data_IF_751978035469
#
_entry.id   IF_751978035469
#
_cell.length_a   1.000
_cell.length_b   1.000
_cell.length_c   1.000
_cell.angle_alpha   90.00
_cell.angle_beta   90.00
_cell.angle_gamma   90.00
#
_symmetry.space_group_name_H-M   'P 1'
#
loop_
_entity.id
_entity.type
_entity.pdbx_description
1 polymer ?
#
# COMPACT_ATOMS: atom_id res chain seq x y z
N UNK A 1 3.57 10.47 -0.57
CA UNK A 1 4.32 9.73 0.47
C UNK A 1 5.37 10.44 0.04
N UNK A 2 6.09 11.34 1.11
CA UNK A 2 7.10 11.58 1.15
C UNK A 2 8.49 10.46 1.40
N UNK A 3 9.41 11.20 0.31
CA UNK A 3 10.90 10.22 0.78
C UNK A 3 11.37 9.81 2.10
N UNK A 4 11.85 9.03 2.01
CA UNK A 4 12.29 7.92 3.54
C UNK A 4 10.67 7.31 4.45
N UNK A 5 9.74 7.69 3.65
CA UNK A 5 8.54 7.26 4.72
C UNK A 5 8.65 5.87 4.70
N UNK A 6 8.32 5.42 6.06
CA UNK A 6 8.08 3.68 6.46
C UNK A 6 6.25 3.34 5.77
N UNK A 7 7.20 2.37 5.08
CA UNK A 7 5.35 1.64 4.90
C UNK A 7 5.64 0.06 4.94
N UNK A 8 4.62 -0.15 5.69
CA UNK A 8 4.41 -1.56 6.62
C UNK A 8 3.51 -2.18 5.91
N UNK A 9 3.86 -3.57 5.43
CA UNK A 9 2.68 -4.35 4.65
C UNK A 9 2.87 -5.61 5.56
N UNK A 10 2.19 -6.80 5.12
CA UNK A 10 2.31 -7.98 5.48
C UNK A 10 3.55 -8.69 4.77
N UNK A 11 3.98 -9.96 5.37
CA UNK A 11 5.14 -10.46 5.55
C UNK A 11 4.96 -11.05 3.85
N UNK A 12 4.72 -10.91 2.31
CA UNK A 12 4.07 -11.29 0.83
C UNK A 12 5.13 -11.32 0.07
N UNK A 13 4.79 -12.12 -0.96
CA UNK A 13 5.89 -11.88 -1.98
C UNK A 13 5.72 -11.23 -3.27
N UNK A 14 3.97 -10.62 -3.61
CA UNK A 14 3.89 -9.43 -3.89
C UNK A 14 4.16 -8.00 -3.39
N UNK A 15 4.87 -8.13 -2.72
CA UNK A 15 4.90 -6.85 -1.64
C UNK A 15 6.54 -6.58 -1.88
N UNK A 16 7.59 -7.41 -2.13
CA UNK A 16 9.14 -7.45 -2.34
C UNK A 16 9.62 -6.26 -3.11
N UNK A 17 9.03 -6.19 -4.46
CA UNK A 17 9.26 -5.27 -5.63
C UNK A 17 9.23 -3.59 -4.88
N UNK A 18 8.16 -3.43 -3.53
CA UNK A 18 8.45 -2.31 -2.83
C UNK A 18 9.48 -1.50 -2.47
N UNK A 19 10.95 -2.67 -2.08
CA UNK A 19 12.24 -2.37 -2.09
C UNK A 19 12.83 -1.39 -3.04
N UNK A 20 11.95 -1.36 -4.51
CA UNK A 20 12.35 -0.38 -5.56
C UNK A 20 12.33 1.03 -5.62
N UNK A 21 11.59 1.40 -4.46
CA UNK A 21 10.84 2.52 -4.20
C UNK A 21 11.86 3.52 -3.57
N UNK A 22 11.66 4.70 -3.50
CA UNK A 22 12.24 5.49 -2.62
C UNK A 22 11.58 5.90 -1.21
N UNK A 23 11.05 4.50 -0.58
CA UNK A 23 10.77 3.98 0.78
C UNK A 23 11.42 2.99 2.05
N UNK A 24 11.78 2.87 2.90
CA UNK A 24 11.43 1.98 4.04
C UNK A 24 10.72 0.66 3.97
N UNK A 25 10.69 -0.36 3.30
CA UNK A 25 9.40 -1.01 3.44
C UNK A 25 9.87 -2.37 4.70
N UNK A 26 8.94 -1.96 5.17
CA UNK A 26 9.02 -3.50 6.31
C UNK A 26 7.78 -4.16 6.79
N UNK A 27 8.29 -5.16 7.15
CA UNK A 27 7.29 -6.06 7.03
C UNK A 27 6.71 -7.05 8.72
N UNK A 28 4.98 -7.03 8.81
CA UNK A 28 4.50 -7.16 9.39
C UNK A 28 4.05 -8.63 9.62
N UNK A 29 3.56 -9.49 10.84
CA UNK A 29 2.99 -10.32 10.89
C UNK A 29 1.48 -10.52 11.54
N UNK A 30 0.50 -10.35 11.22
CA UNK A 30 -0.52 -9.95 12.45
C UNK A 30 -1.54 -11.11 12.67
N UNK A 31 -0.68 -12.63 12.58
CA UNK A 31 -1.29 -13.89 13.30
C UNK A 31 -0.96 -13.44 14.05
N UNK A 32 -0.07 -13.03 15.43
CA UNK A 32 0.07 -13.33 16.97
C UNK A 32 -0.15 -11.95 17.27
N UNK A 33 -0.30 -10.62 16.78
CA UNK A 33 -0.26 -9.60 17.94
C UNK A 33 -1.10 -8.29 17.09
N UNK A 34 -1.73 -7.75 17.86
CA UNK A 34 -2.85 -6.91 17.11
C UNK A 34 -2.30 -5.77 17.36
N UNK A 35 -1.59 -4.93 18.06
CA UNK A 35 -0.58 -4.39 17.87
C UNK A 35 0.91 -4.71 18.02
N UNK A 36 2.32 -4.85 16.99
CA UNK A 36 3.55 -4.92 17.43
C UNK A 36 4.15 -4.73 18.27
N UNK A 37 4.17 -5.73 19.33
CA UNK A 37 5.29 -5.36 20.80
C UNK A 37 6.48 -4.17 20.08
N UNK A 38 7.31 -4.82 19.20
CA UNK A 38 8.57 -4.35 18.93
C UNK A 38 8.54 -2.53 18.24
N UNK A 39 7.52 -2.17 17.33
CA UNK A 39 7.29 -0.99 17.06
C UNK A 39 6.24 -0.31 16.88
N UNK A 40 4.90 -0.93 17.57
CA UNK A 40 3.95 -0.29 17.93
C UNK A 40 2.89 -0.32 16.65
N UNK A 41 3.45 -0.70 15.31
CA UNK A 41 2.48 -0.91 14.58
C UNK A 41 0.88 -1.53 14.59
N UNK A 42 0.15 -0.88 14.32
CA UNK A 42 -1.27 -1.44 14.43
C UNK A 42 -1.49 -2.75 13.41
N UNK A 43 -1.38 -4.33 13.35
CA UNK A 43 -1.10 -4.94 12.66
C UNK A 43 -2.84 -5.26 11.53
N UNK A 44 -3.52 -5.14 12.37
CA UNK A 44 -5.04 -5.20 12.43
C UNK A 44 -5.50 -4.33 10.91
N UNK A 45 -4.68 -3.44 11.04
CA UNK A 45 -5.02 -2.05 10.23
C UNK A 45 -4.41 -2.38 8.86
N UNK A 46 -3.17 -3.32 9.19
CA UNK A 46 -2.66 -3.64 7.84
C UNK A 46 -3.10 -4.53 7.12
N UNK A 47 -3.90 -5.76 7.66
CA UNK A 47 -4.66 -6.97 7.35
C UNK A 47 -6.34 -6.35 6.99
N UNK A 48 -6.65 -4.86 7.69
CA UNK A 48 -8.22 -4.89 7.16
C UNK A 48 -8.24 -4.21 6.01
N UNK A 49 -6.59 -3.29 5.58
CA UNK A 49 -6.60 -2.52 4.53
C UNK A 49 -5.85 -3.73 3.06
N UNK A 50 -5.36 -4.90 3.54
CA UNK A 50 -5.39 -5.79 2.24
C UNK A 50 -6.63 -6.56 2.06
N UNK A 51 -7.55 -6.87 3.22
CA UNK A 51 -9.04 -7.21 2.57
C UNK A 51 -9.78 -6.10 1.83
N UNK A 52 -9.82 -4.85 1.96
CA UNK A 52 -10.63 -4.04 1.47
C UNK A 52 -9.57 -3.74 -0.18
N UNK A 53 -8.84 -4.25 -0.08
CA UNK A 53 -8.30 -4.49 -2.13
C UNK A 53 -8.65 -5.54 -2.48
N UNK A 54 -8.64 -6.56 -1.62
CA UNK A 54 -9.32 -7.55 -1.87
C UNK A 54 -10.21 -8.46 -2.59
N UNK A 55 -11.19 -7.34 -1.87
CA UNK A 55 -12.71 -7.18 -1.70
C UNK A 55 -12.95 -6.19 -3.26
N UNK A 56 -12.08 -5.26 -3.30
CA UNK A 56 -12.51 -4.34 -4.36
C UNK A 56 -12.19 -4.97 -5.83
N UNK A 57 -11.24 -5.68 -5.95
CA UNK A 57 -10.53 -6.76 -6.79
C UNK A 57 -11.23 -7.92 -7.28
N UNK A 58 -12.12 -8.33 -6.25
CA UNK A 58 -13.19 -9.39 -6.04
C UNK A 58 -14.26 -8.85 -6.98
N UNK A 59 -14.70 -7.81 -6.43
CA UNK A 59 -15.95 -7.01 -6.65
C UNK A 59 -15.55 -6.49 -8.42
N UNK A 60 -14.52 -6.08 -9.04
CA UNK A 60 -14.59 -6.04 -10.32
C UNK A 60 -14.38 -7.30 -11.15
N UNK A 61 -14.33 -8.60 -10.94
CA UNK A 61 -13.74 -9.62 -11.38
C UNK A 61 -12.53 -9.62 -11.88
N UNK A 62 -11.56 -9.10 -10.84
CA UNK A 62 -10.21 -8.96 -11.46
C UNK A 62 -9.41 -7.86 -11.94
N UNK A 63 -8.42 -8.15 -12.31
CA UNK A 63 -7.72 -6.64 -12.80
C UNK A 63 -6.25 -7.17 -13.50
N UNK A 64 -6.66 -6.72 -14.64
CA UNK A 64 -5.29 -6.99 -15.23
C UNK A 64 -3.73 -6.25 -14.88
N UNK A 65 -3.01 -7.53 -14.93
CA UNK A 65 -1.36 -7.47 -13.98
C UNK A 65 -0.81 -5.96 -14.72
N UNK A 66 -1.05 -5.38 -16.01
CA UNK A 66 -0.38 -4.09 -16.63
C UNK A 66 -1.70 -2.84 -15.72
N UNK A 67 -2.99 -3.09 -14.86
CA UNK A 67 -3.40 -2.19 -14.42
C UNK A 67 -3.19 -1.93 -13.18
N UNK A 68 -2.62 -3.06 -12.43
CA UNK A 68 -2.31 -2.99 -10.92
C UNK A 68 -2.31 -1.64 -10.00
N UNK A 69 -0.92 -1.43 -10.86
CA UNK A 69 -0.28 0.26 -10.68
C UNK A 69 -1.11 1.00 -9.94
N UNK A 70 -1.71 1.46 -11.57
CA UNK A 70 -3.07 2.37 -11.51
C UNK A 70 -4.09 2.10 -10.81
N UNK A 71 -4.59 1.18 -10.85
CA UNK A 71 -5.78 0.97 -9.96
C UNK A 71 -5.36 1.41 -8.11
N UNK A 72 -4.26 0.68 -7.91
CA UNK A 72 -3.59 0.91 -6.27
C UNK A 72 -3.39 2.36 -6.31
N UNK A 73 -3.01 3.20 -7.15
CA UNK A 73 -2.53 4.44 -7.06
C UNK A 73 -4.40 5.00 -7.44
N UNK A 74 -5.04 4.92 -7.95
CA UNK A 74 -6.43 5.91 -7.66
C UNK A 74 -6.94 5.35 -6.35
N UNK A 75 -6.87 3.55 -5.94
CA UNK A 75 -7.72 3.81 -4.37
C UNK A 75 -6.64 4.16 -3.38
N UNK A 76 -5.63 3.96 -3.47
CA UNK A 76 -4.72 4.70 -2.26
C UNK A 76 -4.88 6.50 -2.62
N UNK A 77 -5.51 6.73 -3.43
CA UNK A 77 -5.74 8.60 -3.54
C UNK A 77 -6.98 8.79 -3.82
N UNK A 78 -8.44 7.97 -3.52
CA UNK A 78 -9.07 8.27 -3.91
C UNK A 78 -10.08 9.04 -3.29
N UNK A 79 -9.63 9.83 -2.00
CA UNK A 79 -9.88 11.29 -1.32
C UNK A 79 -9.75 12.41 -2.49
N UNK A 80 -8.29 12.37 -2.60
CA UNK A 80 -7.54 13.49 -3.11
C UNK A 80 -6.78 13.51 -4.26
N UNK A 81 -7.02 12.45 -5.23
CA UNK A 81 -6.83 11.86 -6.48
C UNK A 81 -6.90 13.40 -7.32
N UNK A 82 -7.01 14.20 -7.57
CA UNK A 82 -6.61 15.32 -8.38
C UNK A 82 -5.11 16.26 -7.69
N UNK A 83 -5.07 16.15 -6.15
CA UNK A 83 -3.78 16.60 -5.57
C UNK A 83 -2.61 15.89 -5.92
N UNK A 84 -2.97 14.59 -5.48
CA UNK A 84 -2.25 13.46 -5.91
C UNK A 84 -1.58 13.20 -7.47
N UNK A 85 -2.77 13.67 -8.37
CA UNK A 85 -2.03 13.63 -9.61
C UNK A 85 -1.20 14.99 -10.12
N UNK A 86 -1.86 16.12 -9.54
CA UNK A 86 -0.75 17.08 -9.70
C UNK A 86 0.44 17.28 -8.70
N UNK A 87 0.65 16.38 -7.94
CA UNK A 87 1.87 16.13 -7.54
C UNK A 87 2.75 14.87 -8.41
N UNK A 88 2.27 14.59 -8.40
CA UNK A 88 3.09 13.75 -9.84
C UNK A 88 3.57 14.38 -11.43
N UNK A 89 2.79 15.08 -11.73
CA UNK A 89 2.87 16.20 -12.78
C UNK A 89 3.64 16.99 -12.30
N UNK A 90 4.11 17.60 -11.22
CA UNK A 90 4.89 18.42 -10.70
C UNK A 90 6.30 17.52 -10.52
N UNK A 91 6.85 17.20 -11.58
CA UNK A 91 7.94 16.05 -11.59
C UNK A 91 8.93 17.00 -10.36
N UNK A 92 9.25 16.24 -9.57
CA UNK A 92 10.41 16.59 -8.32
C UNK A 92 11.60 17.32 -9.47
N UNK A 93 11.63 18.53 -9.16
CA UNK A 93 12.85 19.29 -8.98
C UNK A 93 13.70 19.37 -8.07
#
# INVERSE_FOLDING_TARGET
>A
VAGNSIIWTDEHRAYYNLRNYNFIHQTICHKYEFINSSNSVNTQAVESFNNCLTLEIKRRKGIKTENQEEFLFIFNNRENLLEAILNLIKINN
#
